data_IF_147123348839
#
_entry.id   IF_147123348839
#
_cell.length_a   1.000
_cell.length_b   1.000
_cell.length_c   1.000
_cell.angle_alpha   90.00
_cell.angle_beta   90.00
_cell.angle_gamma   90.00
#
_symmetry.space_group_name_H-M   'P 1'
#
loop_
_entity.id
_entity.type
_entity.pdbx_description
1 polymer ?
#
# COMPACT_ATOMS: atom_id res chain seq x y z
N UNK A 1 -2.04 -49.36 8.14
CA UNK A 1 -1.18 -47.87 7.87
C UNK A 1 -0.71 -47.00 8.58
N UNK A 2 -0.39 -46.94 9.78
CA UNK A 2 0.11 -45.84 10.99
C UNK A 2 0.82 -44.82 9.95
N UNK A 3 0.05 -43.61 10.48
CA UNK A 3 0.84 -42.31 9.95
C UNK A 3 2.27 -41.98 10.47
N UNK A 4 3.20 -41.14 9.05
CA UNK A 4 4.65 -41.00 9.29
C UNK A 4 4.71 -39.87 10.52
N UNK A 5 5.55 -40.12 11.22
CA UNK A 5 6.40 -38.91 12.05
C UNK A 5 6.80 -37.56 11.33
N UNK A 6 6.71 -36.54 11.60
CA UNK A 6 7.38 -35.16 10.82
C UNK A 6 6.11 -34.18 10.59
N UNK A 7 5.21 -33.87 10.92
CA UNK A 7 4.25 -33.11 10.83
C UNK A 7 4.51 -32.08 12.19
N UNK A 8 5.60 -31.38 12.80
CA UNK A 8 5.08 -30.16 13.98
C UNK A 8 4.33 -29.21 13.36
N UNK A 9 3.06 -29.19 14.35
CA UNK A 9 1.68 -28.37 14.29
C UNK A 9 2.42 -27.38 14.83
N UNK A 10 3.63 -26.15 14.69
CA UNK A 10 3.93 -25.01 15.17
C UNK A 10 5.02 -23.62 14.28
N UNK A 11 4.71 -24.06 13.39
CA UNK A 11 5.59 -22.64 12.74
C UNK A 11 4.89 -21.86 11.37
N UNK A 12 3.64 -22.47 11.33
CA UNK A 12 2.79 -21.99 10.18
C UNK A 12 1.81 -20.84 11.12
N UNK A 13 1.39 -21.20 12.30
CA UNK A 13 0.85 -20.85 13.52
C UNK A 13 1.28 -19.39 13.90
N UNK A 14 2.92 -19.30 14.24
CA UNK A 14 3.70 -18.29 14.60
C UNK A 14 3.28 -16.88 13.33
N UNK A 15 3.57 -17.14 12.69
CA UNK A 15 3.15 -16.24 11.21
C UNK A 15 1.84 -15.76 11.37
N UNK A 16 0.61 -16.46 11.53
CA UNK A 16 -0.86 -16.01 11.58
C UNK A 16 -0.75 -14.67 12.72
N UNK A 17 -0.24 -14.69 13.82
CA UNK A 17 -0.16 -13.96 14.84
C UNK A 17 0.53 -12.59 14.76
N UNK A 18 1.25 -12.51 13.50
CA UNK A 18 1.86 -11.53 13.13
C UNK A 18 1.63 -10.83 11.67
N UNK A 19 0.53 -11.46 11.21
CA UNK A 19 -0.30 -11.23 9.90
C UNK A 19 -1.03 -9.17 10.08
N UNK A 20 -1.33 -8.78 11.44
CA UNK A 20 -1.52 -7.08 11.64
C UNK A 20 -0.56 -6.54 11.54
N UNK A 21 0.78 -7.11 11.57
CA UNK A 21 1.87 -6.09 11.89
C UNK A 21 2.65 -6.29 10.47
N UNK A 22 2.76 -7.21 9.61
CA UNK A 22 2.77 -7.19 8.27
C UNK A 22 1.77 -6.40 7.49
N UNK A 23 0.50 -6.30 7.76
CA UNK A 23 -0.65 -5.51 6.72
C UNK A 23 0.07 -4.11 7.39
N UNK A 24 0.58 -3.52 8.47
CA UNK A 24 0.55 -2.36 8.80
C UNK A 24 1.70 -1.85 8.06
N UNK A 25 3.15 -3.21 8.30
CA UNK A 25 4.55 -2.39 7.71
C UNK A 25 4.50 -2.87 5.88
N UNK A 26 3.36 -3.42 5.46
CA UNK A 26 3.06 -3.44 4.11
C UNK A 26 2.68 -2.17 3.27
N UNK A 27 1.51 -1.42 4.30
CA UNK A 27 0.19 -0.56 3.51
C UNK A 27 1.08 1.11 4.33
N UNK A 28 1.78 0.73 4.90
CA UNK A 28 2.37 2.30 5.64
C UNK A 28 4.25 2.40 5.57
N UNK A 29 4.50 3.52 5.68
CA UNK A 29 5.87 3.61 5.65
C UNK A 29 6.68 3.61 7.32
N UNK A 30 5.93 3.04 8.38
CA UNK A 30 5.94 2.68 9.69
C UNK A 30 7.67 1.96 9.76
N UNK A 31 8.58 1.56 10.32
CA UNK A 31 9.57 1.04 10.27
C UNK A 31 9.67 -0.38 10.29
N UNK A 32 10.04 -1.06 9.48
CA UNK A 32 9.63 -3.01 10.30
C UNK A 32 10.40 -3.17 11.52
N UNK A 33 9.02 -3.20 11.93
CA UNK A 33 8.61 -3.69 13.38
C UNK A 33 9.25 -5.19 13.33
N UNK A 34 8.84 -5.85 12.37
CA UNK A 34 9.89 -7.40 12.01
C UNK A 34 10.33 -7.59 11.11
N UNK A 35 11.81 -7.59 11.24
CA UNK A 35 13.00 -7.81 10.31
C UNK A 35 12.88 -8.54 9.38
N UNK A 36 11.91 -9.10 9.03
CA UNK A 36 11.78 -10.60 8.11
C UNK A 36 10.77 -9.62 7.15
N UNK A 37 11.39 -9.91 5.78
CA UNK A 37 10.89 -9.72 4.93
C UNK A 37 9.25 -10.52 4.70
N UNK A 38 8.20 -9.93 4.50
CA UNK A 38 6.95 -10.46 4.13
C UNK A 38 7.36 -11.46 3.13
N UNK A 39 7.19 -12.48 3.51
CA UNK A 39 6.97 -13.58 2.03
C UNK A 39 5.93 -13.85 1.16
N UNK A 40 5.28 -14.14 0.36
CA UNK A 40 3.87 -14.20 -0.06
C UNK A 40 2.91 -15.01 0.49
N UNK A 41 3.05 -16.19 1.02
CA UNK A 41 2.81 -16.82 2.33
C UNK A 41 2.00 -16.02 3.32
N UNK A 42 2.76 -15.10 4.08
CA UNK A 42 2.92 -14.23 5.19
C UNK A 42 1.38 -13.07 4.45
N UNK A 43 2.06 -12.09 3.63
CA UNK A 43 0.92 -11.69 2.65
C UNK A 43 -0.43 -11.61 2.82
N UNK A 44 -0.67 -13.23 2.11
CA UNK A 44 -1.55 -13.96 2.11
C UNK A 44 -2.85 -13.73 3.42
N UNK A 45 -2.33 -14.03 4.45
CA UNK A 45 -2.48 -13.60 5.69
C UNK A 45 -2.91 -12.47 6.30
N UNK A 46 -2.27 -11.22 5.81
CA UNK A 46 -2.20 -10.32 6.44
C UNK A 46 -3.10 -9.22 5.56
N UNK A 47 -3.61 -9.66 4.04
CA UNK A 47 -4.53 -9.32 3.52
C UNK A 47 -6.10 -9.34 4.04
N UNK A 48 -6.49 -9.80 5.17
CA UNK A 48 -7.70 -9.79 5.94
C UNK A 48 -7.41 -8.71 6.53
N UNK A 49 -6.55 -8.07 7.31
CA UNK A 49 -6.22 -7.20 8.18
C UNK A 49 -6.02 -5.67 7.12
N UNK A 50 -5.96 -5.40 5.63
CA UNK A 50 -6.00 -4.07 5.50
C UNK A 50 -6.85 -3.72 5.23
N UNK A 51 -8.26 -3.96 5.19
CA UNK A 51 -9.30 -3.01 6.08
C UNK A 51 -9.26 -2.27 7.52
N UNK A 52 -8.16 -2.95 8.44
CA UNK A 52 -8.39 -2.88 9.91
C UNK A 52 -6.88 -1.82 9.27
N UNK A 53 -5.91 -1.46 8.95
CA UNK A 53 -5.16 -0.97 8.28
C UNK A 53 -5.48 1.10 7.64
N UNK A 54 -6.67 -0.06 6.99
CA UNK A 54 -7.44 1.52 6.18
C UNK A 54 -8.07 2.17 7.08
N UNK A 55 -8.80 1.28 7.96
CA UNK A 55 -9.98 2.19 8.53
C UNK A 55 -9.04 2.94 9.67
N UNK A 56 -7.82 2.24 10.42
CA UNK A 56 -7.20 3.33 11.35
C UNK A 56 -6.23 4.46 10.64
N UNK A 57 -5.61 4.25 8.87
CA UNK A 57 -5.34 5.45 9.17
C UNK A 57 -6.76 6.50 8.32
N UNK A 58 -8.22 6.09 7.63
CA UNK A 58 -8.87 7.18 7.63
C UNK A 58 -9.30 7.86 9.29
N UNK A 59 -9.12 7.29 10.10
CA UNK A 59 -9.50 7.87 11.73
C UNK A 59 -8.26 8.70 11.62
N UNK A 60 -7.20 8.35 11.70
CA UNK A 60 -6.09 9.58 11.83
C UNK A 60 -6.43 10.57 10.47
N UNK A 61 -6.71 10.46 9.67
CA UNK A 61 -6.97 11.77 8.49
C UNK A 61 -8.01 12.21 8.90
N UNK A 62 -9.46 11.72 9.14
CA UNK A 62 -10.60 12.17 10.27
C UNK A 62 -10.13 13.24 11.31
N UNK A 63 -9.36 12.57 12.41
CA UNK A 63 -8.85 13.36 12.97
C UNK A 63 -8.09 14.31 12.93
N UNK A 64 -7.00 14.49 11.43
CA UNK A 64 -6.26 15.82 11.36
C UNK A 64 -7.58 16.29 10.34
N UNK A 65 -8.38 16.20 10.00
CA UNK A 65 -9.77 16.96 9.19
C UNK A 65 -9.86 18.09 10.36
N UNK A 66 -10.57 17.08 11.63
CA UNK A 66 -11.47 18.15 12.53
C UNK A 66 -10.32 18.66 12.96
N UNK A 67 -8.89 18.79 13.39
CA UNK A 67 -8.22 19.49 14.10
C UNK A 67 -8.02 20.64 13.02
N UNK A 68 -7.89 20.64 12.15
CA UNK A 68 -7.33 21.62 11.03
C UNK A 68 -8.54 22.99 10.37
N UNK A 69 -9.72 22.01 10.76
CA UNK A 69 -11.10 22.26 10.46
C UNK A 69 -10.93 24.52 10.63
N UNK A 70 -10.53 24.42 11.84
CA UNK A 70 -11.39 25.87 12.35
C UNK A 70 -9.62 26.45 11.81
N UNK A 71 -8.54 26.45 11.64
CA UNK A 71 -7.23 26.72 11.45
C UNK A 71 -6.90 26.96 9.60
N UNK A 72 -7.74 26.27 8.31
CA UNK A 72 -7.78 26.54 7.25
C UNK A 72 -8.68 26.15 6.35
N UNK A 73 -9.02 26.73 5.71
CA UNK A 73 -10.08 26.78 4.39
C UNK A 73 -10.06 25.12 4.00
N UNK A 74 -10.89 24.70 3.36
CA UNK A 74 -11.60 23.29 2.87
C UNK A 74 -10.87 23.20 1.87
N UNK A 75 -10.34 23.63 0.55
CA UNK A 75 -9.20 23.24 -0.37
C UNK A 75 -7.80 23.01 0.12
N UNK A 76 -7.56 23.61 0.48
CA UNK A 76 -6.14 23.55 1.34
C UNK A 76 -5.89 22.40 2.33
N UNK A 77 -6.88 22.64 3.23
CA UNK A 77 -7.01 21.04 3.71
C UNK A 77 -7.15 19.89 3.25
N UNK A 78 -8.24 19.61 1.98
CA UNK A 78 -8.06 18.27 1.61
C UNK A 78 -6.79 18.13 0.51
N UNK A 79 -5.90 19.18 0.31
CA UNK A 79 -4.69 19.07 -0.32
C UNK A 79 -3.85 18.37 0.78
N UNK A 80 -3.34 18.72 2.08
CA UNK A 80 -3.04 18.61 3.25
C UNK A 80 -3.46 17.34 3.63
N UNK A 81 -4.32 17.06 3.38
CA UNK A 81 -5.39 15.22 3.83
C UNK A 81 -4.24 14.04 3.09
N UNK A 82 -4.60 14.38 1.67
CA UNK A 82 -3.68 13.63 0.31
C UNK A 82 -2.40 13.29 0.35
N UNK A 83 -2.30 14.46 0.82
CA UNK A 83 -0.22 14.60 1.05
C UNK A 83 0.11 13.77 2.19
N UNK A 84 -1.06 13.94 3.88
CA UNK A 84 -0.32 12.69 4.39
C UNK A 84 -1.12 11.77 4.02
N UNK A 85 -1.91 11.18 3.59
CA UNK A 85 -2.18 9.95 3.36
C UNK A 85 -1.10 8.97 2.64
N UNK A 86 -0.73 10.09 1.68
CA UNK A 86 0.48 9.67 0.43
C UNK A 86 1.65 9.30 1.03
N UNK A 87 2.07 9.98 2.05
CA UNK A 87 3.56 9.95 3.02
C UNK A 87 3.25 9.26 4.20
N UNK A 88 2.24 8.78 4.74
CA UNK A 88 1.97 7.79 5.67
C UNK A 88 2.26 6.45 4.90
N UNK A 89 1.43 6.00 3.68
CA UNK A 89 1.61 4.83 2.52
C UNK A 89 2.94 4.48 2.23
N UNK A 90 3.97 5.22 1.96
CA UNK A 90 5.07 5.66 1.30
C UNK A 90 4.63 5.83 0.10
N UNK A 91 3.48 6.30 -0.48
CA UNK A 91 3.14 6.56 -2.02
C UNK A 91 2.46 5.11 -2.96
N UNK A 92 2.74 4.36 -2.00
CA UNK A 92 2.89 2.81 -2.73
C UNK A 92 1.33 2.65 -3.55
N UNK A 93 0.71 3.51 -3.55
CA UNK A 93 -0.88 3.15 -4.34
C UNK A 93 -0.68 4.07 -5.59
N UNK A 94 0.27 4.80 -5.55
CA UNK A 94 0.40 6.10 -6.11
C UNK A 94 1.82 5.49 -7.61
N UNK A 95 2.44 4.60 -6.78
CA UNK A 95 3.58 3.87 -7.49
C UNK A 95 3.14 2.90 -7.98
N UNK A 96 1.91 1.87 -7.64
CA UNK A 96 1.73 0.76 -7.92
C UNK A 96 0.70 1.89 -9.69
N UNK A 97 0.22 2.43 -9.07
CA UNK A 97 -1.10 3.70 -10.22
C UNK A 97 0.35 3.51 -11.57
N UNK A 98 1.55 4.70 -11.29
CA UNK A 98 2.55 5.03 -12.34
C UNK A 98 3.24 3.52 -13.47
N UNK A 99 3.31 2.29 -12.38
CA UNK A 99 3.81 1.06 -13.18
C UNK A 99 2.38 0.64 -13.71
N UNK A 100 1.33 0.45 -13.61
CA UNK A 100 0.49 0.49 -14.11
C UNK A 100 0.04 0.92 -15.51
N UNK A 101 0.09 2.46 -15.53
CA UNK A 101 -0.65 3.20 -16.79
C UNK A 101 1.21 2.98 -17.60
N UNK A 102 2.09 2.94 -17.20
CA UNK A 102 3.29 3.05 -18.17
C UNK A 102 3.26 1.48 -18.43
N UNK A 103 3.26 0.67 -17.71
CA UNK A 103 2.74 -0.52 -18.68
C UNK A 103 2.10 -1.06 -19.74
N UNK A 104 0.41 -0.45 -19.24
CA UNK A 104 -0.63 -0.85 -19.80
C UNK A 104 -0.49 -0.37 -20.90
N UNK A 105 -0.34 1.23 -20.91
CA UNK A 105 -0.33 2.13 -22.17
C UNK A 105 1.52 2.15 -23.24
N UNK A 106 2.33 1.54 -21.99
CA UNK A 106 3.53 2.01 -22.73
C UNK A 106 4.00 0.87 -23.78
N UNK A 107 3.84 -0.14 -23.38
CA UNK A 107 4.10 -1.52 -23.80
C UNK A 107 2.88 -2.45 -24.61
N UNK A 108 3.47 -2.90 -25.70
CA UNK A 108 3.08 -3.37 -27.01
C UNK A 108 2.82 -4.97 -26.93
N UNK A 109 3.56 -5.61 -26.10
CA UNK A 109 3.22 -6.83 -25.49
C UNK A 109 3.91 -7.25 -24.42
N UNK A 110 3.65 -8.20 -23.66
CA UNK A 110 3.76 -8.51 -22.08
C UNK A 110 5.03 -8.25 -21.45
N UNK A 111 5.91 -8.80 -21.82
CA UNK A 111 8.06 -8.48 -22.30
C UNK A 111 7.46 -7.07 -21.79
N UNK A 112 7.85 -6.24 -22.81
CA UNK A 112 7.91 -4.92 -23.05
C UNK A 112 6.66 -4.12 -21.30
N UNK A 113 5.68 -4.55 -21.51
CA UNK A 113 4.83 -4.04 -20.55
C UNK A 113 5.39 -4.45 -18.73
N UNK A 114 6.19 -5.74 -18.56
CA UNK A 114 6.23 -5.62 -17.09
C UNK A 114 7.95 -5.27 -16.95
N UNK A 115 8.51 -4.74 -18.27
CA UNK A 115 9.89 -4.28 -18.32
C UNK A 115 9.56 -2.60 -17.89
N UNK A 116 8.74 -2.20 -18.41
CA UNK A 116 8.23 -0.72 -18.11
C UNK A 116 8.01 -0.80 -16.57
N UNK A 117 7.05 -1.31 -16.29
CA UNK A 117 6.57 -1.69 -14.56
C UNK A 117 7.31 -1.67 -13.81
N UNK A 118 8.61 -1.92 -13.91
CA UNK A 118 9.82 -2.47 -13.47
C UNK A 118 11.40 -1.48 -13.56
N UNK A 119 10.71 -0.16 -14.49
CA UNK A 119 11.50 0.85 -14.74
C UNK A 119 11.23 1.59 -13.14
N UNK A 120 12.46 2.24 -12.81
CA UNK A 120 12.16 2.86 -11.35
C UNK A 120 11.83 4.44 -12.05
N UNK A 121 11.99 4.43 -13.06
CA UNK A 121 11.08 5.74 -13.84
C UNK A 121 9.84 6.12 -14.70
N UNK A 122 9.54 7.13 -13.73
CA UNK A 122 7.93 7.54 -14.20
C UNK A 122 7.93 7.89 -15.85
N UNK A 123 7.18 7.30 -16.37
CA UNK A 123 6.59 7.29 -17.97
C UNK A 123 5.09 8.15 -17.70
N UNK A 124 5.10 9.15 -19.12
CA UNK A 124 4.05 9.88 -19.38
C UNK A 124 2.68 9.52 -18.90
N UNK A 125 2.22 7.82 -19.29
CA UNK A 125 1.19 7.53 -18.94
C UNK A 125 0.48 7.61 -17.36
N UNK A 126 1.57 6.96 -16.74
CA UNK A 126 1.97 7.01 -15.38
C UNK A 126 1.81 8.73 -14.71
N UNK A 127 2.74 9.45 -15.03
CA UNK A 127 2.38 10.84 -14.54
C UNK A 127 1.28 11.50 -15.04
N UNK A 128 0.55 11.21 -15.81
CA UNK A 128 -1.60 11.59 -16.44
C UNK A 128 -1.63 11.40 -15.49
N UNK A 129 -1.97 9.68 -15.54
CA UNK A 129 -3.12 9.39 -14.37
C UNK A 129 -2.82 9.57 -12.95
N UNK A 130 -1.49 9.91 -12.20
CA UNK A 130 -1.35 10.11 -11.13
C UNK A 130 -1.62 11.78 -10.62
N UNK A 131 -1.91 12.89 -12.16
CA UNK A 131 -2.39 14.24 -11.37
C UNK A 131 -4.12 13.99 -11.77
N UNK A 132 -4.09 13.24 -12.87
CA UNK A 132 -5.90 13.06 -12.83
C UNK A 132 -6.57 12.18 -11.63
N UNK A 133 -5.47 11.45 -10.62
CA UNK A 133 -6.24 10.76 -9.57
C UNK A 133 -6.42 12.18 -8.43
N UNK A 134 -5.27 13.31 -8.58
CA UNK A 134 -5.24 13.67 -7.63
C UNK A 134 -5.73 15.04 -7.82
N UNK A 135 -6.13 15.19 -8.77
CA UNK A 135 -7.36 16.06 -9.29
C UNK A 135 -8.50 15.74 -8.47
N UNK A 136 -8.71 14.83 -9.02
CA UNK A 136 -10.35 13.93 -8.30
C UNK A 136 -9.95 13.92 -6.80
N UNK A 137 -9.51 13.68 -6.34
CA UNK A 137 -9.59 13.22 -4.79
C UNK A 137 -9.39 15.07 -3.68
N UNK A 138 -9.41 16.59 -4.52
CA UNK A 138 -9.19 17.55 -4.30
C UNK A 138 -10.75 18.27 -4.41
#
# INVERSE_FOLDING_TARGET
MPAGPGETPGREDASAWLAPLFALQFLTIVPPIVRRAPRSASLGSAETFFPAVGLLLGLGLLATDVLLRPLIARPVRDVVLVILLAVMTGALHLDGLIDTFDGVFGGRDPQTRLALMRDPRAGAFGVVAVVCLLLLKV
#
